data_IF_383647178439
#
_entry.id   IF_383647178439
#
_cell.length_a   1.000
_cell.length_b   1.000
_cell.length_c   1.000
_cell.angle_alpha   90.00
_cell.angle_beta   90.00
_cell.angle_gamma   90.00
#
_symmetry.space_group_name_H-M   'P 1'
#
loop_
_entity.id
_entity.type
_entity.pdbx_description
1 polymer ?
#
# COMPACT_ATOMS: atom_id res chain seq x y z
N UNK A 1 -19.76 0.78 -0.04
CA UNK A 1 -19.61 1.71 -1.80
C UNK A 1 -20.16 0.93 -2.91
N UNK A 2 -21.66 0.70 -3.03
CA UNK A 2 -22.06 -0.15 -3.90
C UNK A 2 -21.67 0.79 -5.28
N UNK A 3 -21.59 2.09 -5.57
CA UNK A 3 -21.47 3.36 -5.92
C UNK A 3 -19.87 2.69 -7.18
N UNK A 4 -18.86 2.24 -6.10
CA UNK A 4 -17.60 1.79 -6.99
C UNK A 4 -17.44 0.15 -8.04
N UNK A 5 -18.80 -0.11 -7.35
CA UNK A 5 -19.23 -1.54 -8.25
C UNK A 5 -20.15 -1.44 -9.38
N UNK A 6 -21.00 0.23 -9.75
CA UNK A 6 -21.51 0.20 -10.61
C UNK A 6 -22.80 -0.58 -10.79
N UNK A 7 -23.08 -0.35 -9.04
CA UNK A 7 -24.53 -0.64 -8.74
C UNK A 7 -25.23 0.60 -8.11
N UNK A 8 -26.36 1.00 -9.22
CA UNK A 8 -27.53 2.00 -8.46
C UNK A 8 -28.08 2.01 -8.65
N UNK A 9 -28.69 0.51 -7.96
CA UNK A 9 -30.22 -0.04 -7.67
C UNK A 9 -30.44 -1.26 -7.57
N UNK A 10 -31.25 -2.09 -6.59
CA UNK A 10 -31.11 -3.43 -6.38
C UNK A 10 -31.59 -4.38 -7.66
N UNK A 11 -31.57 -3.74 -8.68
CA UNK A 11 -31.61 -4.88 -9.84
C UNK A 11 -30.37 -4.85 -10.54
N UNK A 12 -29.79 -3.86 -10.04
CA UNK A 12 -28.23 -3.84 -11.00
C UNK A 12 -27.47 -4.97 -10.12
N UNK A 13 -28.07 -4.27 -8.75
CA UNK A 13 -27.74 -5.53 -7.92
C UNK A 13 -27.39 -7.05 -7.85
N UNK A 14 -28.52 -7.26 -7.96
CA UNK A 14 -29.42 -8.88 -8.89
C UNK A 14 -28.43 -9.25 -9.70
N UNK A 15 -28.39 -8.59 -10.91
CA UNK A 15 -27.88 -9.08 -11.96
C UNK A 15 -26.59 -9.44 -11.52
N UNK A 16 -25.88 -8.82 -11.13
CA UNK A 16 -24.28 -8.97 -10.70
C UNK A 16 -23.81 -10.02 -9.76
N UNK A 17 -25.18 -10.20 -9.08
CA UNK A 17 -24.78 -11.15 -8.18
C UNK A 17 -25.29 -12.57 -9.62
N UNK A 18 -26.30 -12.41 -10.12
CA UNK A 18 -26.79 -13.74 -10.99
C UNK A 18 -25.02 -14.09 -12.06
N UNK A 19 -24.30 -13.03 -12.24
CA UNK A 19 -23.12 -13.30 -13.12
C UNK A 19 -21.87 -14.12 -12.71
N UNK A 20 -22.07 -14.81 -11.42
CA UNK A 20 -21.41 -14.90 -10.36
C UNK A 20 -22.33 -16.48 -9.57
N UNK A 21 -23.43 -16.52 -10.47
CA UNK A 21 -24.07 -17.70 -9.77
C UNK A 21 -24.78 -17.87 -8.77
N UNK A 22 -25.29 -17.01 -8.33
CA UNK A 22 -25.14 -16.15 -6.76
C UNK A 22 -26.30 -15.62 -6.60
N UNK A 23 -27.60 -15.79 -5.98
CA UNK A 23 -28.58 -15.80 -5.81
C UNK A 23 -28.48 -14.23 -4.62
N UNK A 24 -29.91 -13.55 -4.92
CA UNK A 24 -30.01 -12.38 -3.58
C UNK A 24 -30.98 -12.89 -2.42
N UNK A 25 -30.91 -14.34 -2.46
CA UNK A 25 -31.06 -14.99 -1.25
C UNK A 25 -30.05 -15.11 -0.19
N UNK A 26 -28.73 -16.36 -1.23
CA UNK A 26 -27.43 -16.87 -0.92
C UNK A 26 -27.27 -15.23 0.08
N UNK A 27 -27.03 -14.61 -0.66
CA UNK A 27 -26.69 -13.36 -0.20
C UNK A 27 -26.79 -12.72 1.01
N UNK A 28 -27.84 -12.87 1.16
CA UNK A 28 -28.81 -12.29 2.55
C UNK A 28 -28.87 -13.39 3.62
N UNK A 29 -28.65 -14.29 3.61
CA UNK A 29 -28.15 -15.46 4.14
C UNK A 29 -26.94 -15.88 4.66
N UNK A 30 -25.93 -15.39 3.51
CA UNK A 30 -24.43 -15.38 4.07
C UNK A 30 -24.28 -13.92 4.97
N UNK A 31 -24.69 -12.95 4.26
CA UNK A 31 -24.42 -11.86 5.12
C UNK A 31 -25.05 -11.59 6.68
N UNK A 32 -26.08 -12.01 7.00
CA UNK A 32 -26.48 -12.54 8.03
C UNK A 32 -26.00 -13.07 9.13
N UNK A 33 -25.15 -15.07 8.66
CA UNK A 33 -24.03 -15.15 9.11
C UNK A 33 -23.05 -14.95 9.81
N UNK A 34 -23.02 -14.29 8.52
CA UNK A 34 -21.46 -13.44 9.00
C UNK A 34 -21.47 -11.94 10.01
N UNK A 35 -23.12 -11.11 10.00
CA UNK A 35 -23.41 -10.22 11.36
C UNK A 35 -23.48 -11.10 12.37
N UNK A 36 -23.88 -12.40 12.67
CA UNK A 36 -24.21 -13.41 13.70
C UNK A 36 -23.08 -13.71 13.90
N UNK A 37 -22.02 -13.86 13.47
CA UNK A 37 -20.52 -14.59 13.93
C UNK A 37 -19.79 -13.77 14.17
N UNK A 38 -20.01 -12.10 13.45
CA UNK A 38 -19.04 -11.05 13.98
C UNK A 38 -19.59 -10.14 15.14
N UNK A 39 -21.28 -10.87 15.49
CA UNK A 39 -21.65 -10.17 17.18
C UNK A 39 -21.07 -11.10 17.77
N UNK A 40 -21.57 -12.75 17.79
CA UNK A 40 -20.65 -13.51 18.72
C UNK A 40 -19.01 -13.39 19.48
N UNK A 41 -18.33 -13.12 18.12
CA UNK A 41 -17.17 -13.13 18.78
C UNK A 41 -17.20 -11.24 19.15
N UNK A 42 -17.82 -10.24 19.21
CA UNK A 42 -17.56 -9.11 19.37
C UNK A 42 -18.11 -8.93 21.25
N UNK A 43 -19.12 -10.07 21.57
CA UNK A 43 -19.82 -9.83 22.58
C UNK A 43 -18.67 -11.21 23.78
N UNK A 44 -18.41 -11.84 22.88
CA UNK A 44 -16.97 -12.51 23.75
C UNK A 44 -16.19 -12.14 24.44
N UNK A 45 -15.37 -11.18 22.96
CA UNK A 45 -13.48 -11.17 23.15
C UNK A 45 -13.59 -9.71 23.33
N UNK A 46 -14.28 -8.46 23.02
CA UNK A 46 -14.53 -7.29 23.37
C UNK A 46 -13.75 -6.70 24.55
N UNK A 47 -13.85 -7.53 25.72
CA UNK A 47 -13.56 -7.48 27.22
C UNK A 47 -12.30 -7.74 27.27
N UNK A 48 -11.21 -8.38 26.43
CA UNK A 48 -10.05 -9.02 25.67
C UNK A 48 -9.33 -8.25 25.26
N UNK A 49 -10.01 -7.11 24.38
CA UNK A 49 -9.20 -6.32 23.20
C UNK A 49 -8.05 -5.40 24.41
N UNK A 50 -6.83 -5.34 23.98
CA UNK A 50 -6.30 -4.41 24.69
C UNK A 50 -5.53 -3.48 23.58
N UNK A 51 -5.82 -2.14 24.08
CA UNK A 51 -5.14 -1.31 23.27
C UNK A 51 -4.33 -0.20 23.75
N UNK A 52 -3.52 -0.20 23.60
CA UNK A 52 -2.64 1.12 24.04
C UNK A 52 -2.54 2.55 23.64
N UNK A 53 -3.36 3.07 23.85
CA UNK A 53 -3.47 4.29 23.41
C UNK A 53 -2.44 5.49 23.50
N UNK A 54 -1.54 5.07 24.28
CA UNK A 54 -0.04 6.21 24.63
C UNK A 54 1.11 5.93 23.45
N UNK A 55 0.82 4.75 22.58
CA UNK A 55 1.30 4.37 21.88
C UNK A 55 0.80 4.34 20.66
N UNK A 56 -0.20 4.95 20.52
CA UNK A 56 -1.04 5.17 19.30
C UNK A 56 -1.23 6.70 19.31
N UNK A 57 -1.27 7.49 19.92
CA UNK A 57 -0.83 8.56 20.04
C UNK A 57 0.85 9.50 19.77
N UNK A 58 1.36 8.35 19.95
CA UNK A 58 2.86 8.62 19.45
C UNK A 58 2.99 8.38 18.39
N UNK A 59 2.05 7.60 17.54
CA UNK A 59 2.30 7.10 16.53
C UNK A 59 1.74 8.32 15.33
N UNK A 60 0.93 8.81 15.68
CA UNK A 60 0.31 10.08 15.53
C UNK A 60 0.97 11.05 15.61
N UNK A 61 1.36 11.20 16.33
CA UNK A 61 2.54 12.36 16.52
C UNK A 61 3.42 12.38 15.42
N UNK A 62 3.77 11.08 15.47
CA UNK A 62 5.79 10.99 14.26
C UNK A 62 4.86 11.04 12.91
N UNK A 63 3.15 10.30 13.04
CA UNK A 63 3.38 10.20 11.37
C UNK A 63 1.84 11.78 11.00
N UNK A 64 2.14 12.99 11.86
CA UNK A 64 2.29 14.56 11.83
C UNK A 64 3.60 15.10 10.65
N UNK A 65 4.75 14.47 10.85
CA UNK A 65 5.81 14.48 9.93
C UNK A 65 5.58 13.93 8.79
N UNK A 66 5.67 14.38 7.52
CA UNK A 66 5.57 13.42 6.38
C UNK A 66 6.74 14.18 5.73
N UNK A 67 7.25 13.48 4.96
CA UNK A 67 9.00 13.87 4.26
C UNK A 67 7.91 13.88 2.48
N UNK A 68 8.75 15.24 2.40
CA UNK A 68 8.52 15.52 0.55
C UNK A 68 9.38 15.11 -0.09
N UNK A 69 9.38 14.26 -1.30
CA UNK A 69 11.19 14.19 -1.63
C UNK A 69 10.75 14.95 -3.08
N UNK A 70 12.01 16.07 -3.63
CA UNK A 70 12.70 16.06 -4.72
C UNK A 70 12.73 14.88 -5.63
N UNK A 71 12.67 14.13 -6.21
CA UNK A 71 13.25 13.25 -7.13
C UNK A 71 13.35 13.18 -8.96
N UNK A 72 14.40 12.26 -8.84
CA UNK A 72 14.74 12.29 -10.34
C UNK A 72 14.59 10.21 -10.44
N UNK A 73 14.20 10.07 -11.33
CA UNK A 73 14.07 8.63 -12.32
C UNK A 73 14.47 8.21 -13.68
N UNK A 74 15.67 7.55 -13.69
CA UNK A 74 16.05 6.52 -15.00
C UNK A 74 15.22 5.15 -14.90
N UNK A 75 14.34 5.13 -15.87
CA UNK A 75 13.86 4.24 -16.37
C UNK A 75 14.33 3.42 -17.43
N UNK A 76 14.94 2.67 -17.36
CA UNK A 76 15.78 1.64 -18.75
C UNK A 76 15.37 0.23 -19.05
N UNK A 77 14.94 -0.50 -19.73
CA UNK A 77 14.78 -1.78 -20.02
C UNK A 77 15.68 -2.38 -20.66
N UNK A 78 16.09 -3.95 -20.72
CA UNK A 78 17.46 -4.61 -21.42
C UNK A 78 16.18 -5.72 -22.13
N UNK A 79 16.57 -6.24 -23.11
CA UNK A 79 15.86 -7.23 -24.15
C UNK A 79 16.40 -8.90 -23.15
N UNK A 80 17.32 -8.90 -22.50
CA UNK A 80 17.99 -9.88 -21.92
C UNK A 80 18.67 -9.85 -21.05
N UNK A 81 18.55 -10.73 -19.50
CA UNK A 81 19.39 -10.71 -18.35
C UNK A 81 21.29 -10.29 -18.83
N UNK A 82 21.58 -10.92 -20.41
CA UNK A 82 22.88 -11.18 -20.28
C UNK A 82 23.36 -9.32 -20.60
N UNK A 83 22.68 -8.60 -21.14
CA UNK A 83 22.88 -6.96 -21.27
C UNK A 83 22.56 -6.24 -20.16
N UNK A 84 21.48 -6.73 -18.97
CA UNK A 84 21.89 -5.48 -17.77
C UNK A 84 23.33 -5.63 -17.24
N UNK A 85 24.19 -6.03 -16.99
CA UNK A 85 25.52 -5.36 -16.44
C UNK A 85 25.75 -4.55 -17.37
N UNK A 86 25.64 -4.52 -18.82
CA UNK A 86 26.53 -3.73 -19.82
C UNK A 86 25.37 -2.37 -19.82
N UNK A 87 24.40 -2.53 -19.42
CA UNK A 87 23.58 -1.71 -19.49
C UNK A 87 23.64 -0.27 -18.30
N UNK A 88 23.63 -1.17 -17.26
CA UNK A 88 23.71 -0.61 -16.08
C UNK A 88 25.03 0.24 -16.10
N UNK A 89 26.23 -0.38 -16.52
CA UNK A 89 27.82 -0.08 -16.37
C UNK A 89 27.96 1.12 -17.30
N UNK A 90 26.88 1.34 -18.44
CA UNK A 90 27.24 2.24 -19.48
C UNK A 90 26.45 3.63 -18.70
N UNK A 91 25.14 3.54 -18.22
CA UNK A 91 24.31 4.06 -17.15
C UNK A 91 25.18 5.40 -15.92
N UNK A 92 25.68 4.08 -15.17
CA UNK A 92 26.51 4.70 -13.86
C UNK A 92 27.49 5.31 -14.80
N UNK A 93 28.41 5.00 -15.69
CA UNK A 93 29.42 5.59 -16.36
C UNK A 93 29.10 7.11 -17.08
N UNK A 94 28.13 7.68 -17.33
CA UNK A 94 26.93 8.63 -18.00
C UNK A 94 26.92 9.46 -16.57
N UNK A 95 26.17 8.83 -15.48
CA UNK A 95 25.75 10.02 -14.39
C UNK A 95 27.12 10.34 -13.82
N UNK A 96 28.43 9.41 -14.20
CA UNK A 96 29.73 9.99 -13.52
C UNK A 96 30.13 11.06 -14.06
N UNK A 97 30.31 11.01 -15.38
CA UNK A 97 30.86 11.74 -16.86
C UNK A 97 29.67 12.90 -16.74
N UNK A 98 28.90 13.30 -16.57
CA UNK A 98 27.42 14.25 -17.23
C UNK A 98 26.37 14.47 -15.88
N UNK A 99 26.73 14.19 -14.88
CA UNK A 99 25.41 13.82 -14.21
C UNK A 99 23.86 13.35 -14.55
N UNK A 100 23.10 12.67 -13.68
CA UNK A 100 22.10 11.67 -13.48
C UNK A 100 21.18 12.32 -14.36
N UNK A 101 21.24 13.64 -14.63
CA UNK A 101 20.22 14.48 -15.49
C UNK A 101 20.24 14.08 -16.95
N UNK A 102 21.66 14.35 -17.84
CA UNK A 102 21.89 13.36 -19.21
C UNK A 102 21.63 12.13 -18.88
N UNK A 103 22.47 11.66 -18.06
CA UNK A 103 22.14 9.92 -17.94
C UNK A 103 20.50 9.13 -18.07
N UNK A 104 19.08 10.12 -17.73
CA UNK A 104 17.92 9.96 -18.18
C UNK A 104 17.64 10.70 -19.52
N UNK A 105 18.06 11.95 -19.95
CA UNK A 105 17.51 11.80 -21.13
C UNK A 105 18.25 11.15 -22.13
N UNK A 106 19.57 10.30 -21.74
CA UNK A 106 19.71 9.56 -22.96
C UNK A 106 19.42 8.24 -22.86
N UNK A 107 19.45 7.67 -21.38
CA UNK A 107 18.94 6.30 -21.14
C UNK A 107 17.88 6.08 -21.20
N UNK A 108 16.63 7.16 -20.18
CA UNK A 108 15.48 6.68 -19.77
C UNK A 108 14.51 6.60 -20.76
N UNK A 109 13.53 5.58 -20.77
CA UNK A 109 12.30 5.02 -21.30
C UNK A 109 11.06 5.57 -20.90
N UNK A 110 10.73 6.65 -19.56
CA UNK A 110 9.83 7.52 -19.34
C UNK A 110 9.61 8.33 -19.56
N UNK A 111 8.70 9.18 -19.42
CA UNK A 111 7.95 10.28 -20.44
C UNK A 111 8.35 11.31 -19.25
N UNK A 112 9.18 10.70 -18.35
CA UNK A 112 10.12 12.20 -17.71
C UNK A 112 11.74 12.27 -17.97
N UNK A 113 11.97 11.58 -19.05
CA UNK A 113 13.38 11.54 -19.89
C UNK A 113 13.30 13.03 -19.93
N UNK A 114 12.51 13.48 -21.06
CA UNK A 114 12.60 14.94 -22.09
C UNK A 114 13.08 16.32 -20.75
N UNK A 115 12.40 15.69 -19.42
CA UNK A 115 12.55 16.98 -18.28
C UNK A 115 13.88 16.28 -17.54
N UNK A 116 15.04 15.31 -18.27
CA UNK A 116 16.03 14.65 -17.46
C UNK A 116 15.61 14.14 -16.51
N UNK A 117 14.05 13.10 -16.14
CA UNK A 117 14.10 12.49 -15.47
C UNK A 117 13.44 13.11 -13.92
N UNK A 118 13.05 14.45 -14.11
CA UNK A 118 12.41 15.27 -13.06
C UNK A 118 11.43 14.87 -12.43
N UNK A 119 11.15 14.27 -11.18
CA UNK A 119 9.22 14.20 -11.01
C UNK A 119 8.87 15.48 -10.68
N UNK A 120 9.84 16.37 -10.04
CA UNK A 120 9.40 17.19 -9.08
C UNK A 120 8.77 16.71 -7.33
N UNK A 121 8.38 17.18 -6.84
CA UNK A 121 8.18 17.26 -5.35
C UNK A 121 6.98 16.10 -5.17
N UNK A 122 7.65 15.26 -4.77
CA UNK A 122 6.08 13.97 -4.57
C UNK A 122 6.20 13.45 -3.02
N UNK A 123 4.96 13.79 -2.49
CA UNK A 123 4.72 12.99 -0.98
C UNK A 123 4.72 11.55 -0.67
N UNK A 124 5.24 11.28 0.65
CA UNK A 124 6.04 10.07 0.93
C UNK A 124 4.80 9.11 0.73
N UNK A 125 3.14 9.36 1.20
CA UNK A 125 2.40 8.51 1.21
C UNK A 125 1.69 8.52 -0.14
N UNK A 126 2.46 9.19 -1.12
CA UNK A 126 2.15 8.97 -2.83
C UNK A 126 3.05 7.33 -2.94
N UNK A 127 4.07 7.43 -2.23
CA UNK A 127 5.11 6.18 -3.12
C UNK A 127 4.55 5.29 -1.92
N UNK A 128 5.07 3.66 -2.84
CA UNK A 128 5.02 2.67 -1.96
C UNK A 128 6.03 2.75 -1.00
N UNK A 129 5.24 1.86 0.67
CA UNK A 129 6.52 2.18 1.41
C UNK A 129 8.05 1.43 1.61
N UNK A 130 7.92 0.36 0.40
CA UNK A 130 9.49 -0.06 0.04
C UNK A 130 10.58 0.65 -0.46
N UNK A 131 9.54 1.69 -1.47
CA UNK A 131 10.16 2.50 -2.38
C UNK A 131 10.74 3.76 -1.43
N UNK A 132 9.66 4.08 -0.50
CA UNK A 132 9.52 5.30 0.85
C UNK A 132 11.02 4.99 1.45
N UNK A 133 10.82 3.42 1.63
CA UNK A 133 11.67 3.07 3.20
C UNK A 133 13.61 3.12 2.31
N UNK A 134 13.87 2.71 0.79
CA UNK A 134 15.03 2.79 -0.04
C UNK A 134 15.19 4.39 0.31
N UNK A 135 14.43 5.53 -0.40
CA UNK A 135 14.40 6.84 -0.72
C UNK A 135 15.29 7.24 0.40
N UNK A 136 14.33 6.80 2.08
CA UNK A 136 15.23 7.20 3.42
C UNK A 136 16.41 7.04 3.86
N UNK A 137 16.69 6.26 3.14
CA UNK A 137 18.36 5.42 3.43
C UNK A 137 19.77 6.58 2.42
N UNK A 138 18.63 7.48 1.56
CA UNK A 138 19.74 7.89 0.90
C UNK A 138 20.18 9.48 1.26
N UNK A 139 21.14 9.87 1.18
CA UNK A 139 21.58 11.43 1.27
C UNK A 139 21.25 12.41 -0.25
N UNK A 140 20.94 13.41 0.23
CA UNK A 140 20.20 14.40 -1.18
C UNK A 140 21.55 14.56 -1.78
N UNK A 141 21.41 14.40 -2.95
CA UNK A 141 22.20 14.19 -4.54
C UNK A 141 22.60 12.38 -4.51
N UNK A 142 22.50 11.58 -3.74
CA UNK A 142 22.44 10.13 -4.17
C UNK A 142 21.30 9.06 -4.70
N UNK A 143 21.29 8.24 -5.17
CA UNK A 143 20.64 7.10 -6.02
C UNK A 143 20.28 6.08 -5.14
N UNK A 144 19.62 5.84 -5.94
CA UNK A 144 19.50 3.98 -5.65
C UNK A 144 20.04 3.37 -6.39
N UNK A 145 20.29 1.27 -6.04
CA UNK A 145 20.54 0.96 -6.86
C UNK A 145 19.51 0.50 -7.72
N UNK A 146 19.34 -0.04 -8.70
CA UNK A 146 18.35 -0.33 -9.54
C UNK A 146 17.40 -1.28 -8.91
N UNK A 147 16.13 -0.95 -9.19
CA UNK A 147 14.67 -1.10 -8.74
C UNK A 147 13.98 -2.13 -9.39
N UNK A 148 13.46 -3.05 -9.50
CA UNK A 148 12.83 -4.10 -10.24
C UNK A 148 11.12 -3.11 -10.63
N UNK A 149 11.25 -3.09 -11.20
CA UNK A 149 9.36 -2.14 -11.75
C UNK A 149 8.50 -3.42 -13.11
N UNK A 150 7.45 -3.27 -12.84
CA UNK A 150 6.50 -4.03 -14.15
C UNK A 150 7.34 -3.36 -15.60
N UNK A 151 7.95 -4.10 -16.11
CA UNK A 151 8.53 -3.53 -17.64
C UNK A 151 10.17 -3.23 -17.22
N UNK A 152 10.72 -3.49 -16.45
CA UNK A 152 11.97 -2.71 -16.45
C UNK A 152 12.75 -2.51 -15.16
N UNK A 153 13.53 -1.83 -15.31
CA UNK A 153 13.95 -1.01 -13.73
C UNK A 153 14.35 0.09 -13.59
N UNK A 154 14.28 0.92 -12.50
CA UNK A 154 14.27 1.97 -12.19
C UNK A 154 15.00 2.46 -11.27
N UNK A 155 15.65 3.51 -10.96
CA UNK A 155 16.95 4.32 -10.66
C UNK A 155 16.80 5.54 -10.39
N UNK A 156 16.31 5.52 -8.94
CA UNK A 156 16.29 7.27 -8.12
C UNK A 156 17.42 7.66 -7.71
N UNK A 157 16.76 9.15 -8.03
CA UNK A 157 17.82 9.72 -7.53
C UNK A 157 17.06 10.99 -6.05
N UNK A 158 17.52 11.50 -5.03
CA UNK A 158 16.86 12.13 -4.28
C UNK A 158 17.32 13.13 -4.71
N UNK A 159 17.08 14.14 -4.84
CA UNK A 159 17.28 15.61 -5.26
C UNK A 159 17.69 16.35 -4.33
N UNK A 160 16.11 16.68 -3.19
CA UNK A 160 15.77 17.33 -1.76
C UNK A 160 15.14 16.58 -1.26
N UNK A 161 15.10 17.10 0.22
CA UNK A 161 14.03 16.45 1.18
C UNK A 161 13.28 17.69 1.53
N UNK A 162 12.30 17.80 2.04
CA UNK A 162 11.26 18.74 2.85
C UNK A 162 10.57 17.96 3.93
N UNK A 163 10.77 18.36 4.93
CA UNK A 163 9.30 17.81 5.97
C UNK A 163 8.12 18.67 5.80
N UNK A 164 6.91 18.07 6.09
CA UNK A 164 5.32 19.14 5.92
C UNK A 164 4.88 18.53 7.40
N UNK A 165 4.69 19.46 8.07
CA UNK A 165 3.61 19.21 9.53
C UNK A 165 2.14 19.26 8.92
N UNK A 166 1.06 18.02 8.71
CA UNK A 166 0.03 17.67 8.57
C UNK A 166 -0.36 18.29 9.71
N UNK A 167 -1.51 18.92 9.28
CA UNK A 167 -2.67 19.23 10.34
C UNK A 167 -3.99 18.14 10.65
N UNK A 168 -3.63 16.61 11.55
CA UNK A 168 -4.20 15.74 11.68
C UNK A 168 -5.33 16.10 13.13
N UNK A 169 -5.93 16.31 12.98
CA UNK A 169 -6.83 16.62 14.16
C UNK A 169 -6.87 15.03 14.85
N UNK A 170 -5.97 15.15 15.94
CA UNK A 170 -5.57 14.10 16.50
C UNK A 170 -6.52 13.35 16.97
N UNK A 171 -7.51 13.82 17.86
CA UNK A 171 -8.98 12.71 18.36
C UNK A 171 -9.53 11.93 17.43
N UNK A 172 -9.73 12.06 16.45
CA UNK A 172 -10.36 11.50 15.07
C UNK A 172 -9.79 10.68 14.66
N UNK A 173 -7.89 10.96 14.55
CA UNK A 173 -7.56 10.08 14.06
C UNK A 173 -7.25 9.06 14.70
N UNK A 174 -7.43 8.70 16.48
CA UNK A 174 -6.72 8.62 17.57
C UNK A 174 -7.90 7.31 17.60
N UNK A 175 -9.72 7.67 17.63
CA UNK A 175 -10.36 7.10 17.32
C UNK A 175 -10.40 5.89 16.02
N UNK A 176 -10.11 6.50 14.87
CA UNK A 176 -10.09 5.58 14.23
C UNK A 176 -8.89 4.43 14.03
N UNK A 177 -7.86 5.02 14.49
CA UNK A 177 -6.40 3.83 14.52
C UNK A 177 -7.03 2.82 15.92
N UNK A 178 -7.99 3.46 17.09
CA UNK A 178 -8.40 2.39 18.11
C UNK A 178 -9.54 1.63 17.37
N UNK A 179 -10.20 2.00 16.68
CA UNK A 179 -11.38 1.61 15.94
C UNK A 179 -10.95 0.26 14.97
N UNK A 180 -9.70 0.51 14.15
CA UNK A 180 -9.09 -0.37 12.97
C UNK A 180 -8.52 -1.82 14.13
N UNK A 181 -7.60 -1.24 15.38
CA UNK A 181 -7.08 -2.31 15.81
C UNK A 181 -7.64 -2.98 16.75
N UNK A 182 -8.86 -2.35 16.89
CA UNK A 182 -10.01 -3.45 17.97
C UNK A 182 -10.72 -4.65 16.80
N UNK A 183 -11.04 -4.02 15.29
CA UNK A 183 -11.31 -4.88 14.47
C UNK A 183 -10.49 -5.83 14.36
N UNK A 184 -8.74 -5.80 14.16
CA UNK A 184 -7.62 -6.33 13.94
C UNK A 184 -7.43 -7.56 14.73
N UNK A 185 -7.51 -7.02 15.90
CA UNK A 185 -7.71 -8.16 17.84
C UNK A 185 -9.17 -9.02 17.53
N UNK A 186 -10.15 -8.52 17.22
CA UNK A 186 -11.18 -9.06 17.35
C UNK A 186 -10.97 -10.15 16.11
N UNK A 187 -10.68 -9.94 14.40
CA UNK A 187 -10.54 -10.74 13.88
C UNK A 187 -9.42 -11.85 13.98
N UNK A 188 -8.22 -11.42 14.45
CA UNK A 188 -7.54 -12.52 15.70
C UNK A 188 -8.21 -13.89 16.24
N UNK A 189 -8.86 -12.91 17.37
CA UNK A 189 -9.74 -13.92 18.05
C UNK A 189 -10.83 -14.91 17.37
N UNK A 190 -11.46 -14.26 16.58
CA UNK A 190 -12.65 -14.80 15.23
C UNK A 190 -11.46 -15.98 15.01
N UNK A 191 -10.64 -15.88 14.11
CA UNK A 191 -10.13 -16.81 13.43
C UNK A 191 -9.53 -18.10 14.56
N UNK A 192 -9.25 -17.50 16.16
CA UNK A 192 -8.74 -18.75 16.80
C UNK A 192 -10.24 -19.55 17.33
N UNK A 193 -10.97 -18.63 17.41
CA UNK A 193 -12.26 -19.10 17.78
C UNK A 193 -13.20 -20.18 17.09
N UNK A 194 -12.84 -19.78 15.43
CA UNK A 194 -13.12 -20.25 14.53
C UNK A 194 -12.43 -21.70 14.31
N UNK A 195 -11.27 -22.11 14.25
CA UNK A 195 -10.21 -23.21 14.53
C UNK A 195 -10.50 -23.95 15.69
N UNK A 196 -10.97 -23.82 17.01
CA UNK A 196 -11.21 -24.29 17.97
C UNK A 196 -12.72 -25.27 17.90
N UNK A 197 -13.60 -24.44 17.49
CA UNK A 197 -15.05 -24.98 17.05
C UNK A 197 -14.48 -26.07 15.90
N UNK A 198 -14.03 -25.33 15.15
CA UNK A 198 -14.05 -26.96 13.71
C UNK A 198 -13.85 -28.06 13.86
N UNK A 199 -12.99 -28.00 15.13
CA UNK A 199 -11.93 -29.47 15.29
C UNK A 199 -13.27 -29.87 15.91
N UNK A 200 -14.18 -29.36 16.79
CA UNK A 200 -15.18 -30.35 17.84
C UNK A 200 -16.39 -30.34 16.81
N UNK A 201 -16.57 -30.01 15.68
CA UNK A 201 -17.91 -30.42 14.91
C UNK A 201 -17.30 -31.36 13.68
N UNK A 202 -18.58 -32.02 13.20
CA UNK A 202 -18.30 -32.80 12.37
C UNK A 202 -18.99 -32.13 11.48
N UNK A 203 -18.23 -31.98 9.93
CA UNK A 203 -19.14 -31.21 8.87
C UNK A 203 -19.37 -32.80 7.74
N UNK A 204 -20.26 -32.66 7.82
CA UNK A 204 -21.43 -33.49 7.09
C UNK A 204 -21.75 -32.58 5.81
N UNK A 205 -21.03 -33.50 4.49
CA UNK A 205 -21.18 -32.77 3.17
C UNK A 205 -22.86 -33.01 2.55
N UNK A 206 -23.75 -32.45 2.34
CA UNK A 206 -25.09 -32.89 1.80
C UNK A 206 -24.81 -32.36 0.87
#
# INVERSE_FOLDING_TARGET
NLNKLGVNNQNDFKKKLNEIDFTLSEFKEKVSIEALWNQLVYEKYIGKVKIDKSKLEKEIILNKKQSIFHLSEIVFTVENKKNYTKKLKTINKEIKSRGFENAALIHSVSDSKSLGGDLGWIEENSINKDLSNKIKTLNVGEFTEPIVIPGGFLILKLKNIKEKTISLDSNKELDKLIKIKTNQQLNQFSNIYFNKIKKNIKIEKI
#
